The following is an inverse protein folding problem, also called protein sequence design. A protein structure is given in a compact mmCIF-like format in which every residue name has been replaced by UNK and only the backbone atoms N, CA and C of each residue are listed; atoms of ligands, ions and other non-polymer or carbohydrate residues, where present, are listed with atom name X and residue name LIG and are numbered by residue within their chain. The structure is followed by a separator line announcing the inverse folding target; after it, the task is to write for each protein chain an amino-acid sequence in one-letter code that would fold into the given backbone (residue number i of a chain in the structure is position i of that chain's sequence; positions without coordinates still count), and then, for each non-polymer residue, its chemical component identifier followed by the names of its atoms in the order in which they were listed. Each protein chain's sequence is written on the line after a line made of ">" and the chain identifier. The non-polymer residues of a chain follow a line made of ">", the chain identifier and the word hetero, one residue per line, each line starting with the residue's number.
data_IF_465530171573
#
_entry.id   IF_465530171573
#
_cell.length_a   1.000
_cell.length_b   1.000
_cell.length_c   1.000
_cell.angle_alpha   90.00
_cell.angle_beta   90.00
_cell.angle_gamma   90.00
#
_symmetry.space_group_name_H-M   'P 1'
#
loop_
_entity.id
_entity.type
_entity.pdbx_description
1 polymer ?
2 non-polymer ?
3 non-polymer ?
4 water ?
#
# COMPACT_ATOMS: atom_id res chain seq x y z
N UNK A 1 8.76 12.74 -24.07
CA UNK A 1 7.84 11.94 -23.26
C UNK A 1 8.57 11.02 -22.32
N UNK A 2 8.34 11.16 -21.00
CA UNK A 2 9.01 10.25 -20.06
C UNK A 2 8.50 8.82 -20.13
N UNK A 3 9.33 7.87 -19.72
CA UNK A 3 8.94 6.46 -19.75
C UNK A 3 8.10 6.15 -18.51
N UNK A 4 7.42 4.97 -18.50
CA UNK A 4 6.66 4.59 -17.32
C UNK A 4 7.59 4.44 -16.09
N UNK A 5 8.78 3.80 -16.28
CA UNK A 5 9.69 3.62 -15.15
C UNK A 5 10.31 4.94 -14.66
N UNK A 6 10.55 5.90 -15.57
CA UNK A 6 11.01 7.24 -15.22
C UNK A 6 9.93 7.93 -14.38
N UNK A 7 8.66 7.81 -14.80
CA UNK A 7 7.55 8.40 -14.02
C UNK A 7 7.39 7.73 -12.66
N UNK A 8 7.63 6.39 -12.57
CA UNK A 8 7.54 5.72 -11.26
C UNK A 8 8.65 6.26 -10.35
N UNK A 9 9.88 6.44 -10.91
CA UNK A 9 10.98 6.97 -10.10
C UNK A 9 10.76 8.44 -9.69
N UNK A 10 10.18 9.26 -10.58
CA UNK A 10 9.87 10.66 -10.26
C UNK A 10 8.82 10.67 -9.12
N UNK A 11 7.82 9.79 -9.22
CA UNK A 11 6.81 9.64 -8.18
C UNK A 11 7.44 9.24 -6.84
N UNK A 12 8.36 8.26 -6.87
CA UNK A 12 9.05 7.84 -5.64
C UNK A 12 9.84 8.99 -5.04
N UNK A 13 10.54 9.77 -5.88
CA UNK A 13 11.34 10.89 -5.40
C UNK A 13 10.41 11.95 -4.76
N UNK A 14 9.29 12.24 -5.42
CA UNK A 14 8.29 13.17 -4.90
C UNK A 14 7.72 12.65 -3.57
N UNK A 15 7.50 11.34 -3.45
CA UNK A 15 6.97 10.74 -2.24
C UNK A 15 7.95 10.96 -1.08
N UNK A 16 9.27 10.77 -1.33
CA UNK A 16 10.29 11.01 -0.30
C UNK A 16 10.25 12.48 0.16
N UNK A 17 9.97 13.39 -0.77
CA UNK A 17 9.82 14.81 -0.47
C UNK A 17 8.47 15.21 0.11
N UNK A 18 7.59 14.23 0.40
CA UNK A 18 6.22 14.41 0.94
C UNK A 18 5.31 15.19 0.02
N UNK A 19 5.54 15.10 -1.30
CA UNK A 19 4.68 15.79 -2.26
C UNK A 19 3.68 14.76 -2.78
N UNK A 20 2.68 14.41 -1.95
CA UNK A 20 1.75 13.29 -2.23
C UNK A 20 0.82 13.48 -3.46
N UNK A 21 0.11 14.60 -3.69
CA UNK A 21 -0.70 14.73 -4.92
C UNK A 21 0.18 14.63 -6.17
N UNK A 22 1.35 15.27 -6.12
CA UNK A 22 2.28 15.25 -7.25
C UNK A 22 2.78 13.83 -7.50
N UNK A 23 3.13 13.12 -6.43
CA UNK A 23 3.58 11.72 -6.56
C UNK A 23 2.46 10.84 -7.14
N UNK A 24 1.21 10.99 -6.62
CA UNK A 24 0.09 10.20 -7.12
C UNK A 24 -0.15 10.45 -8.61
N UNK A 25 0.00 11.70 -9.05
CA UNK A 25 -0.18 12.03 -10.48
C UNK A 25 0.90 11.36 -11.32
N UNK A 26 2.17 11.31 -10.86
CA UNK A 26 3.23 10.60 -11.61
C UNK A 26 2.91 9.11 -11.73
N UNK A 27 2.47 8.46 -10.62
CA UNK A 27 2.10 7.05 -10.69
C UNK A 27 0.94 6.84 -11.67
N UNK A 28 0.00 7.81 -11.74
CA UNK A 28 -1.11 7.75 -12.67
C UNK A 28 -0.60 7.82 -14.10
N UNK A 29 0.40 8.68 -14.37
CA UNK A 29 0.98 8.78 -15.71
C UNK A 29 1.74 7.48 -16.08
N UNK A 30 2.36 6.82 -15.08
CA UNK A 30 3.04 5.54 -15.32
C UNK A 30 1.98 4.48 -15.71
N UNK A 31 0.82 4.47 -15.00
CA UNK A 31 -0.31 3.57 -15.26
C UNK A 31 -0.85 3.78 -16.68
N UNK A 32 -0.92 5.03 -17.13
CA UNK A 32 -1.38 5.32 -18.50
C UNK A 32 -0.51 4.61 -19.52
N UNK A 33 0.82 4.65 -19.29
CA UNK A 33 1.75 3.98 -20.20
C UNK A 33 1.69 2.47 -20.09
N UNK A 34 1.60 1.95 -18.86
CA UNK A 34 1.54 0.52 -18.64
C UNK A 34 0.63 0.21 -17.45
N UNK A 35 -0.63 -0.15 -17.73
CA UNK A 35 -1.57 -0.39 -16.62
C UNK A 35 -1.48 -1.80 -16.01
N UNK A 36 -0.48 -2.59 -16.40
CA UNK A 36 -0.34 -3.98 -15.94
C UNK A 36 0.72 -4.20 -14.86
N UNK A 37 1.19 -3.11 -14.24
CA UNK A 37 2.24 -3.17 -13.23
C UNK A 37 1.61 -2.91 -11.89
N UNK A 38 1.50 -3.96 -11.07
CA UNK A 38 0.87 -3.82 -9.77
C UNK A 38 1.50 -2.74 -8.88
N UNK A 39 2.84 -2.61 -8.87
CA UNK A 39 3.50 -1.68 -7.97
C UNK A 39 3.13 -0.21 -8.22
N UNK A 40 2.67 0.13 -9.44
CA UNK A 40 2.25 1.53 -9.68
C UNK A 40 0.99 1.83 -8.82
N UNK A 41 0.06 0.86 -8.76
CA UNK A 41 -1.15 1.01 -7.97
C UNK A 41 -0.84 0.98 -6.48
N UNK A 42 0.04 0.07 -6.04
CA UNK A 42 0.43 -0.01 -4.64
C UNK A 42 1.10 1.30 -4.16
N UNK A 43 1.97 1.86 -5.00
CA UNK A 43 2.62 3.12 -4.67
C UNK A 43 1.61 4.27 -4.58
N UNK A 44 0.63 4.31 -5.50
CA UNK A 44 -0.38 5.36 -5.46
C UNK A 44 -1.30 5.15 -4.28
N UNK A 45 -1.60 3.90 -3.88
CA UNK A 45 -2.44 3.65 -2.70
C UNK A 45 -1.83 4.29 -1.45
N UNK A 46 -0.50 4.24 -1.35
CA UNK A 46 0.19 4.87 -0.22
C UNK A 46 0.05 6.39 -0.26
N UNK A 47 0.10 6.96 -1.46
CA UNK A 47 -0.13 8.42 -1.61
C UNK A 47 -1.54 8.76 -1.11
N UNK A 48 -2.54 7.97 -1.56
CA UNK A 48 -3.92 8.19 -1.14
C UNK A 48 -4.04 8.07 0.37
N UNK A 49 -3.32 7.11 0.98
CA UNK A 49 -3.34 6.96 2.42
C UNK A 49 -2.78 8.17 3.12
N UNK A 50 -1.64 8.71 2.63
CA UNK A 50 -1.08 9.94 3.19
C UNK A 50 -2.01 11.13 3.00
N UNK A 51 -2.80 11.14 1.93
CA UNK A 51 -3.77 12.21 1.67
C UNK A 51 -5.12 11.96 2.36
N UNK A 52 -5.23 10.89 3.18
CA UNK A 52 -6.43 10.56 3.91
C UNK A 52 -7.60 10.18 2.99
N UNK A 53 -7.32 9.72 1.76
CA UNK A 53 -8.36 9.33 0.81
C UNK A 53 -8.45 7.81 0.90
N UNK A 54 -9.17 7.34 1.92
CA UNK A 54 -9.23 5.92 2.23
C UNK A 54 -9.93 5.08 1.19
N UNK A 55 -11.08 5.51 0.69
CA UNK A 55 -11.75 4.75 -0.39
C UNK A 55 -10.85 4.62 -1.65
N UNK A 56 -10.10 5.68 -2.00
CA UNK A 56 -9.21 5.61 -3.16
C UNK A 56 -8.03 4.67 -2.89
N UNK A 57 -7.49 4.70 -1.66
CA UNK A 57 -6.39 3.83 -1.28
C UNK A 57 -6.84 2.35 -1.35
N UNK A 58 -8.07 2.05 -0.84
CA UNK A 58 -8.58 0.67 -0.92
C UNK A 58 -8.70 0.23 -2.38
N UNK A 59 -9.21 1.11 -3.23
CA UNK A 59 -9.41 0.76 -4.65
C UNK A 59 -8.10 0.48 -5.34
N UNK A 60 -7.02 1.24 -5.04
CA UNK A 60 -5.73 0.95 -5.67
C UNK A 60 -5.16 -0.36 -5.13
N UNK A 61 -5.34 -0.66 -3.84
CA UNK A 61 -4.88 -1.95 -3.31
C UNK A 61 -5.58 -3.10 -4.03
N UNK A 62 -6.90 -2.95 -4.30
CA UNK A 62 -7.64 -4.00 -5.01
C UNK A 62 -7.15 -4.16 -6.46
N UNK A 63 -6.79 -3.06 -7.13
CA UNK A 63 -6.27 -3.15 -8.51
C UNK A 63 -4.92 -3.86 -8.49
N UNK A 64 -4.08 -3.57 -7.49
CA UNK A 64 -2.78 -4.22 -7.36
C UNK A 64 -2.96 -5.72 -7.10
N UNK A 65 -3.91 -6.08 -6.21
CA UNK A 65 -4.15 -7.47 -5.85
C UNK A 65 -4.69 -8.31 -7.00
N UNK A 66 -5.45 -7.65 -7.91
CA UNK A 66 -5.97 -8.35 -9.06
C UNK A 66 -4.84 -8.70 -10.05
N UNK A 67 -3.78 -7.87 -10.12
CA UNK A 67 -2.64 -8.12 -10.98
C UNK A 67 -1.61 -9.05 -10.30
N UNK A 68 -1.44 -8.90 -8.97
CA UNK A 68 -0.46 -9.67 -8.22
C UNK A 68 -1.03 -10.04 -6.85
N UNK A 69 -1.66 -11.21 -6.80
CA UNK A 69 -2.24 -11.73 -5.57
C UNK A 69 -1.24 -12.09 -4.48
N UNK A 70 0.05 -12.15 -4.84
CA UNK A 70 1.11 -12.43 -3.89
C UNK A 70 1.74 -11.17 -3.31
N UNK A 71 1.23 -9.98 -3.66
CA UNK A 71 1.85 -8.74 -3.19
C UNK A 71 1.84 -8.56 -1.68
N UNK A 72 3.03 -8.53 -1.10
CA UNK A 72 3.20 -8.22 0.31
C UNK A 72 2.74 -6.77 0.56
N UNK A 73 3.21 -5.85 -0.26
CA UNK A 73 2.92 -4.43 -0.08
C UNK A 73 1.45 -4.10 -0.23
N UNK A 74 0.74 -4.71 -1.21
CA UNK A 74 -0.68 -4.43 -1.37
C UNK A 74 -1.49 -4.90 -0.17
N UNK A 75 -1.17 -6.08 0.40
CA UNK A 75 -1.87 -6.55 1.60
C UNK A 75 -1.51 -5.66 2.78
N UNK A 76 -0.24 -5.25 2.87
CA UNK A 76 0.17 -4.41 4.01
C UNK A 76 -0.56 -3.05 3.98
N UNK A 77 -0.59 -2.38 2.81
CA UNK A 77 -1.25 -1.08 2.71
C UNK A 77 -2.76 -1.22 2.84
N UNK A 78 -3.34 -2.33 2.37
CA UNK A 78 -4.77 -2.58 2.54
C UNK A 78 -5.10 -2.67 4.04
N UNK A 79 -4.29 -3.42 4.78
CA UNK A 79 -4.48 -3.56 6.21
C UNK A 79 -4.32 -2.24 6.94
N UNK A 80 -3.28 -1.44 6.60
CA UNK A 80 -3.07 -0.14 7.21
C UNK A 80 -4.25 0.78 6.95
N UNK A 81 -4.78 0.76 5.72
CA UNK A 81 -5.92 1.58 5.36
C UNK A 81 -7.16 1.16 6.16
N UNK A 82 -7.44 -0.15 6.21
CA UNK A 82 -8.56 -0.67 7.00
C UNK A 82 -8.43 -0.31 8.46
N UNK A 83 -7.21 -0.30 8.98
CA UNK A 83 -6.98 0.06 10.39
C UNK A 83 -7.41 1.52 10.63
N UNK A 84 -7.01 2.42 9.72
CA UNK A 84 -7.41 3.83 9.85
C UNK A 84 -8.92 3.99 9.73
N UNK A 85 -9.59 3.10 8.94
CA UNK A 85 -11.06 3.10 8.79
C UNK A 85 -11.80 2.39 9.92
N UNK A 86 -11.05 1.89 10.92
CA UNK A 86 -11.62 1.21 12.05
C UNK A 86 -12.26 -0.13 11.68
N UNK A 87 -11.84 -0.75 10.56
CA UNK A 87 -12.26 -2.11 10.19
C UNK A 87 -11.15 -3.03 10.73
N UNK A 88 -11.13 -3.24 12.05
CA UNK A 88 -10.03 -3.90 12.75
C UNK A 88 -9.79 -5.32 12.38
N UNK A 89 -10.86 -6.12 12.30
CA UNK A 89 -10.71 -7.54 12.01
C UNK A 89 -10.10 -7.74 10.63
N UNK A 90 -10.60 -6.98 9.65
CA UNK A 90 -10.08 -7.08 8.29
C UNK A 90 -8.62 -6.61 8.22
N UNK A 91 -8.29 -5.50 8.92
CA UNK A 91 -6.94 -4.95 8.94
C UNK A 91 -5.93 -6.02 9.43
N UNK A 92 -6.26 -6.66 10.56
CA UNK A 92 -5.40 -7.65 11.20
C UNK A 92 -5.18 -8.83 10.27
N UNK A 93 -6.24 -9.31 9.62
CA UNK A 93 -6.10 -10.42 8.67
C UNK A 93 -5.17 -10.04 7.50
N UNK A 94 -5.30 -8.82 6.91
CA UNK A 94 -4.41 -8.41 5.83
C UNK A 94 -2.94 -8.20 6.29
N UNK A 95 -2.74 -7.65 7.49
CA UNK A 95 -1.38 -7.47 8.01
C UNK A 95 -0.75 -8.85 8.27
N UNK A 96 -1.52 -9.77 8.83
CA UNK A 96 -1.06 -11.15 9.04
C UNK A 96 -0.73 -11.83 7.71
N UNK A 97 -1.52 -11.54 6.67
CA UNK A 97 -1.26 -12.09 5.35
C UNK A 97 0.02 -11.50 4.75
N UNK A 98 0.28 -10.19 4.96
CA UNK A 98 1.53 -9.60 4.47
C UNK A 98 2.72 -10.25 5.20
N UNK A 99 2.58 -10.52 6.50
CA UNK A 99 3.63 -11.19 7.27
C UNK A 99 3.96 -12.57 6.67
N UNK A 100 2.92 -13.37 6.43
CA UNK A 100 3.09 -14.71 5.89
C UNK A 100 3.67 -14.70 4.49
N UNK A 101 3.22 -13.74 3.64
CA UNK A 101 3.74 -13.67 2.28
C UNK A 101 5.22 -13.22 2.30
N UNK A 102 5.58 -12.27 3.21
CA UNK A 102 6.95 -11.81 3.30
C UNK A 102 7.85 -12.94 3.77
N UNK A 103 7.40 -13.74 4.73
CA UNK A 103 8.19 -14.88 5.22
C UNK A 103 8.38 -15.93 4.11
N UNK A 104 7.33 -16.19 3.31
CA UNK A 104 7.39 -17.17 2.22
C UNK A 104 8.32 -16.68 1.10
N UNK A 105 8.28 -15.37 0.81
CA UNK A 105 9.12 -14.78 -0.22
C UNK A 105 10.55 -14.42 0.28
N UNK A 106 10.87 -14.76 1.54
CA UNK A 106 12.15 -14.53 2.18
C UNK A 106 12.54 -13.07 2.16
N UNK A 107 11.56 -12.21 2.46
CA UNK A 107 11.75 -10.77 2.48
C UNK A 107 11.99 -10.32 3.90
N UNK A 108 12.86 -9.32 4.04
CA UNK A 108 13.24 -8.83 5.34
C UNK A 108 12.80 -7.40 5.53
N UNK A 109 11.79 -7.17 6.38
CA UNK A 109 11.36 -5.82 6.72
C UNK A 109 11.55 -5.53 8.23
N UNK A 110 12.44 -6.27 8.89
CA UNK A 110 12.68 -6.14 10.31
C UNK A 110 11.41 -6.37 11.12
N UNK A 111 11.12 -5.46 12.05
CA UNK A 111 9.91 -5.57 12.85
C UNK A 111 8.75 -4.74 12.28
N UNK A 112 8.81 -4.34 11.00
CA UNK A 112 7.76 -3.53 10.41
C UNK A 112 6.37 -4.16 10.49
N UNK A 113 6.24 -5.43 10.04
CA UNK A 113 4.91 -6.04 10.01
C UNK A 113 4.47 -6.43 11.43
N UNK A 114 5.29 -7.11 12.28
CA UNK A 114 4.83 -7.38 13.66
C UNK A 114 4.47 -6.11 14.44
N UNK A 115 5.18 -4.99 14.20
CA UNK A 115 4.89 -3.70 14.88
C UNK A 115 3.51 -3.19 14.47
N UNK A 116 3.21 -3.24 13.16
CA UNK A 116 1.93 -2.79 12.63
C UNK A 116 0.82 -3.68 13.18
N UNK A 117 1.05 -5.00 13.25
CA UNK A 117 0.06 -5.94 13.80
C UNK A 117 -0.22 -5.61 15.26
N UNK A 118 0.81 -5.33 16.05
CA UNK A 118 0.60 -5.00 17.47
C UNK A 118 -0.23 -3.73 17.62
N UNK A 119 0.01 -2.71 16.77
CA UNK A 119 -0.77 -1.46 16.82
C UNK A 119 -2.25 -1.78 16.51
N UNK A 120 -2.49 -2.58 15.46
CA UNK A 120 -3.86 -2.96 15.09
C UNK A 120 -4.56 -3.77 16.16
N UNK A 121 -3.87 -4.75 16.76
CA UNK A 121 -4.46 -5.59 17.80
C UNK A 121 -4.76 -4.75 19.04
N UNK A 122 -3.88 -3.77 19.37
CA UNK A 122 -4.14 -2.93 20.55
C UNK A 122 -5.33 -2.01 20.26
N UNK A 123 -5.41 -1.48 19.04
CA UNK A 123 -6.53 -0.63 18.66
C UNK A 123 -7.85 -1.41 18.72
N UNK A 124 -7.86 -2.67 18.23
CA UNK A 124 -9.05 -3.51 18.27
C UNK A 124 -9.46 -3.77 19.72
N UNK A 125 -8.50 -4.12 20.58
CA UNK A 125 -8.81 -4.36 21.98
C UNK A 125 -9.34 -3.11 22.67
N UNK A 126 -8.68 -1.97 22.47
CA UNK A 126 -9.09 -0.71 23.11
C UNK A 126 -10.55 -0.36 22.81
N UNK A 127 -11.03 -0.72 21.61
CA UNK A 127 -12.40 -0.49 21.17
C UNK A 127 -13.40 -1.48 21.80
N UNK A 128 -12.93 -2.64 22.28
CA UNK A 128 -13.73 -3.68 22.94
C UNK A 128 -13.74 -3.42 24.44
#
# INVERSE_FOLDING_TARGET
>A
SPSAQELKEQGNRLFVGRKYPEAAACYGRAITRNPLVAVYYTNRALCYLKMQQHEQALADCRRALELDGQSVKAHFFLGQCQLEMESYDEAIANLQRAYSLAKEQRLNFGDDIPSALRIAKKKRWNSI
#
